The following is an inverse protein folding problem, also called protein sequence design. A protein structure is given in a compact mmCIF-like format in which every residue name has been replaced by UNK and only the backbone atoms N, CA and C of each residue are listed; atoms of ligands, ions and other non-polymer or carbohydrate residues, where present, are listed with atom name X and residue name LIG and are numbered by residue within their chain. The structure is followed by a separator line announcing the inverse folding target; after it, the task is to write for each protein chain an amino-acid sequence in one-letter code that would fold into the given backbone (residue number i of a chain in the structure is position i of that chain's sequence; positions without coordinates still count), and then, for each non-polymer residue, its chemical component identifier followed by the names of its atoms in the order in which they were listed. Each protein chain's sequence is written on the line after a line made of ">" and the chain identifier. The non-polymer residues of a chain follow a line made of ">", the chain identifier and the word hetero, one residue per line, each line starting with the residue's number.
data_IF_104592818994
#
_entry.id   IF_104592818994
#
_cell.length_a   1.000
_cell.length_b   1.000
_cell.length_c   1.000
_cell.angle_alpha   90.00
_cell.angle_beta   90.00
_cell.angle_gamma   90.00
#
_symmetry.space_group_name_H-M   'P 1'
#
loop_
_entity.id
_entity.type
_entity.pdbx_description
1 polymer ?
#
# COMPACT_ATOMS: atom_id res chain seq x y z
N UNK A 1 48.03 11.70 -50.28
CA UNK A 1 47.09 11.23 -51.65
C UNK A 1 45.55 11.81 -51.30
N UNK A 2 45.09 12.65 -52.03
CA UNK A 2 43.69 13.28 -52.40
C UNK A 2 42.33 12.28 -52.69
N UNK A 3 41.54 11.95 -52.31
CA UNK A 3 40.62 12.06 -52.99
C UNK A 3 39.19 12.53 -51.77
N UNK A 4 38.82 13.35 -52.27
CA UNK A 4 37.96 14.06 -53.07
C UNK A 4 36.05 13.73 -52.69
N UNK A 5 36.19 14.47 -51.99
CA UNK A 5 34.13 14.39 -51.93
C UNK A 5 33.50 14.27 -52.86
N UNK A 6 31.76 13.43 -53.27
CA UNK A 6 31.13 14.04 -54.02
C UNK A 6 29.94 14.14 -52.95
N UNK A 7 29.06 15.34 -52.81
CA UNK A 7 27.95 15.43 -52.45
C UNK A 7 27.09 15.15 -53.13
N UNK A 8 25.86 14.56 -53.27
CA UNK A 8 24.95 14.36 -54.13
C UNK A 8 23.82 15.16 -52.87
N UNK A 9 22.85 15.95 -53.57
CA UNK A 9 21.85 16.38 -53.08
C UNK A 9 20.97 15.97 -53.83
N UNK A 10 19.50 15.41 -53.21
CA UNK A 10 18.64 14.52 -53.75
C UNK A 10 17.58 15.74 -53.36
N UNK A 11 16.73 16.66 -53.57
CA UNK A 11 15.66 16.92 -53.22
C UNK A 11 14.07 16.23 -53.24
N UNK A 12 13.73 15.71 -52.46
CA UNK A 12 12.41 15.19 -52.64
C UNK A 12 11.47 15.51 -52.04
N UNK A 13 10.26 16.44 -52.48
CA UNK A 13 9.27 16.65 -51.70
C UNK A 13 8.49 15.99 -51.24
N UNK A 14 7.63 17.44 -50.32
CA UNK A 14 7.18 16.75 -48.94
C UNK A 14 5.66 15.61 -49.66
N UNK A 15 5.41 15.00 -48.64
CA UNK A 15 3.53 14.21 -48.47
C UNK A 15 3.40 14.60 -47.11
N UNK A 16 2.73 15.73 -46.92
CA UNK A 16 1.76 15.39 -45.76
C UNK A 16 0.92 14.77 -45.75
N UNK A 17 1.12 13.73 -44.91
CA UNK A 17 -0.23 12.67 -44.56
C UNK A 17 -0.31 13.01 -43.05
N UNK A 18 -1.51 13.63 -43.03
CA UNK A 18 -2.60 14.05 -42.21
C UNK A 18 -2.73 12.39 -41.14
N UNK A 19 -2.40 11.83 -40.45
CA UNK A 19 -2.19 11.09 -39.64
C UNK A 19 -3.21 11.71 -38.76
N UNK A 20 -4.64 11.34 -38.78
CA UNK A 20 -5.81 11.34 -37.70
C UNK A 20 -5.62 10.50 -36.29
N UNK A 21 -4.91 10.82 -35.38
CA UNK A 21 -4.71 10.01 -34.26
C UNK A 21 -6.33 9.49 -34.06
N UNK A 22 -6.88 8.74 -34.61
CA UNK A 22 -7.92 7.16 -33.64
C UNK A 22 -7.61 7.41 -32.51
N UNK A 23 -8.26 7.64 -31.57
CA UNK A 23 -8.41 7.27 -29.67
C UNK A 23 -8.65 5.78 -30.05
N UNK A 24 -8.05 4.79 -30.28
CA UNK A 24 -7.88 3.41 -29.69
C UNK A 24 -6.87 2.89 -28.97
N UNK A 25 -7.50 3.34 -26.94
CA UNK A 25 -7.38 2.87 -26.52
C UNK A 25 -7.28 1.49 -25.82
N UNK A 26 -6.23 0.62 -26.96
CA UNK A 26 -6.78 -0.61 -26.00
C UNK A 26 -5.80 -0.58 -24.50
N UNK A 27 -6.43 -0.57 -23.53
CA UNK A 27 -5.68 -0.79 -21.99
C UNK A 27 -5.87 -2.16 -21.94
N UNK A 28 -4.72 -2.71 -22.12
CA UNK A 28 -4.08 -4.31 -21.60
C UNK A 28 -4.31 -3.85 -20.10
N UNK A 29 -5.18 -4.66 -19.18
CA UNK A 29 -5.21 -5.26 -18.14
C UNK A 29 -4.39 -4.73 -17.29
N UNK A 30 -5.13 -3.69 -16.04
CA UNK A 30 -5.30 -3.77 -14.56
C UNK A 30 -6.71 -2.85 -14.84
N UNK A 31 -7.43 -4.00 -14.17
CA UNK A 31 -8.98 -3.35 -13.81
C UNK A 31 -8.93 -2.59 -12.41
N UNK A 32 -7.98 -1.94 -12.92
CA UNK A 32 -8.08 -0.60 -11.61
C UNK A 32 -8.68 0.23 -12.68
N UNK A 33 -9.93 0.03 -12.65
CA UNK A 33 -11.10 1.64 -13.16
C UNK A 33 -10.72 2.70 -12.79
N UNK A 34 -10.87 3.79 -13.03
CA UNK A 34 -11.32 4.94 -12.05
C UNK A 34 -11.99 4.67 -11.56
N UNK A 35 -11.81 4.19 -10.05
CA UNK A 35 -12.59 3.78 -8.62
C UNK A 35 -13.91 5.24 -8.59
N UNK A 36 -15.02 4.89 -8.75
CA UNK A 36 -16.37 6.11 -9.22
C UNK A 36 -15.82 6.52 -7.11
N UNK A 37 -15.36 7.96 -7.20
CA UNK A 37 -15.74 8.37 -6.03
C UNK A 37 -17.18 8.42 -5.74
N UNK A 38 -17.84 7.93 -4.17
CA UNK A 38 -18.59 7.83 -4.10
C UNK A 38 -19.86 8.91 -3.99
N UNK A 39 -20.88 8.90 -4.17
CA UNK A 39 -22.00 9.83 -4.47
C UNK A 39 -22.91 9.43 -3.24
N UNK A 40 -22.71 9.96 -2.28
CA UNK A 40 -22.13 11.70 -1.46
C UNK A 40 -20.89 11.50 -1.46
N UNK A 41 -20.25 12.52 -1.26
CA UNK A 41 -18.41 12.13 -0.84
C UNK A 41 -18.32 12.08 0.14
N UNK A 42 -17.58 10.88 0.77
CA UNK A 42 -17.01 10.36 1.49
C UNK A 42 -16.41 10.92 2.45
N UNK A 43 -16.74 11.74 3.83
CA UNK A 43 -16.35 12.28 4.48
C UNK A 43 -15.77 11.85 6.23
N UNK A 44 -15.96 10.54 6.18
CA UNK A 44 -16.34 9.88 7.49
C UNK A 44 -14.90 8.65 7.41
N UNK A 45 -14.69 8.97 8.71
CA UNK A 45 -13.12 8.24 8.49
C UNK A 45 -13.33 6.85 8.84
N UNK A 46 -13.04 5.62 8.27
CA UNK A 46 -13.00 4.64 8.82
C UNK A 46 -12.82 4.53 10.28
N UNK A 47 -13.64 3.23 11.62
CA UNK A 47 -13.63 2.91 12.68
C UNK A 47 -12.93 1.68 12.91
N UNK A 48 -11.42 2.11 13.50
CA UNK A 48 -10.43 0.70 13.68
C UNK A 48 -10.42 0.40 14.81
N UNK A 49 -10.70 -0.98 15.20
CA UNK A 49 -10.50 -1.11 16.39
C UNK A 49 -9.03 -2.55 16.27
N UNK A 50 -8.62 -2.72 17.57
CA UNK A 50 -6.98 -3.50 17.58
C UNK A 50 -7.49 -4.38 18.77
N UNK A 51 -7.65 -5.70 18.54
CA UNK A 51 -7.94 -6.92 19.83
C UNK A 51 -6.90 -6.73 20.26
N UNK A 52 -5.54 -7.91 19.26
CA UNK A 52 -4.44 -7.68 20.47
C UNK A 52 -3.68 -7.36 19.09
N UNK A 53 -2.08 -6.88 19.49
CA UNK A 53 -2.02 -7.16 20.81
C UNK A 53 -2.11 -5.96 21.98
N UNK A 54 -2.15 -6.03 23.02
CA UNK A 54 -2.42 -4.61 24.10
C UNK A 54 -1.50 -3.85 23.79
N UNK A 55 -1.50 -2.87 24.46
CA UNK A 55 -0.07 -1.92 24.41
C UNK A 55 0.65 -2.12 25.60
N UNK A 56 1.84 -2.27 25.16
CA UNK A 56 2.80 -2.72 26.17
C UNK A 56 3.10 -3.81 26.52
N UNK A 57 2.56 -5.16 25.96
CA UNK A 57 2.27 -6.86 26.08
C UNK A 57 3.68 -6.83 25.91
N UNK A 58 4.18 -7.75 26.72
CA UNK A 58 5.50 -8.56 26.98
C UNK A 58 5.48 -9.56 25.97
N UNK A 59 6.53 -10.38 25.59
CA UNK A 59 6.85 -11.85 24.71
C UNK A 59 7.97 -11.93 25.24
N UNK A 60 8.02 -13.53 24.72
CA UNK A 60 9.53 -13.82 24.99
C UNK A 60 10.05 -14.41 23.78
N UNK A 61 10.90 -14.53 23.02
CA UNK A 61 11.56 -14.57 21.90
C UNK A 61 11.12 -16.25 21.55
N UNK A 62 10.88 -16.55 20.20
CA UNK A 62 10.33 -17.64 20.46
C UNK A 62 8.91 -17.46 19.99
N UNK A 63 8.28 -16.56 20.90
CA UNK A 63 6.33 -16.20 20.97
C UNK A 63 6.00 -15.47 19.38
N UNK A 64 4.76 -16.06 19.00
CA UNK A 64 3.51 -15.30 18.01
C UNK A 64 3.57 -14.01 18.58
N UNK A 65 3.69 -13.15 17.98
CA UNK A 65 2.54 -12.01 18.23
C UNK A 65 1.66 -12.08 17.07
N UNK A 66 0.47 -12.06 17.68
CA UNK A 66 -0.84 -12.20 16.87
C UNK A 66 -1.44 -10.55 16.91
N UNK A 67 -1.86 -9.95 15.81
CA UNK A 67 -2.35 -8.73 15.56
C UNK A 67 -3.84 -9.12 14.75
N UNK A 68 -4.66 -8.58 15.42
CA UNK A 68 -6.08 -8.99 15.42
C UNK A 68 -6.71 -7.76 15.24
N UNK A 69 -8.00 -7.82 14.87
CA UNK A 69 -8.76 -6.31 14.91
C UNK A 69 -10.32 -6.55 13.82
N UNK A 70 -10.57 -5.74 13.88
CA UNK A 70 -11.63 -5.40 12.75
C UNK A 70 -11.44 -3.60 12.32
N UNK A 71 -12.07 -3.29 10.88
CA UNK A 71 -12.28 -2.21 10.33
C UNK A 71 -13.50 -1.97 9.74
N UNK A 72 -14.01 -1.06 9.80
CA UNK A 72 -15.41 -0.63 9.62
C UNK A 72 -15.54 0.43 8.98
N UNK A 73 -16.54 0.56 7.63
CA UNK A 73 -16.53 1.66 7.31
C UNK A 73 -18.06 2.12 6.57
N UNK A 74 -18.53 3.32 6.50
CA UNK A 74 -20.15 3.24 6.09
C UNK A 74 -20.25 3.15 4.55
N UNK A 75 -19.46 3.73 3.90
CA UNK A 75 -19.17 3.85 2.29
C UNK A 75 -18.48 2.56 1.52
N UNK A 76 -17.19 2.55 2.03
CA UNK A 76 -16.22 1.05 1.61
C UNK A 76 -15.13 1.25 2.33
N UNK A 77 -14.31 0.66 2.35
CA UNK A 77 -13.14 0.41 2.64
C UNK A 77 -12.09 0.50 1.48
N UNK A 78 -10.67 0.31 1.17
CA UNK A 78 -10.32 0.91 0.01
C UNK A 78 -8.92 -0.21 0.30
N UNK A 79 -8.25 0.56 1.16
CA UNK A 79 -6.44 -0.28 1.40
C UNK A 79 -6.06 -0.41 2.58
N UNK A 80 -5.41 -1.17 2.98
CA UNK A 80 -4.49 -0.89 4.50
C UNK A 80 -2.91 -1.38 4.65
N UNK A 81 -2.43 -1.50 5.36
CA UNK A 81 -1.03 -1.82 5.85
C UNK A 81 -1.37 -2.28 7.21
N UNK A 82 -0.31 -3.25 7.48
CA UNK A 82 -0.37 -3.50 9.45
C UNK A 82 1.48 -4.09 8.96
N UNK A 83 2.24 -2.87 10.11
CA UNK A 83 3.57 -3.03 10.14
C UNK A 83 4.07 -3.60 11.71
N UNK A 84 5.19 -3.73 11.78
CA UNK A 84 6.00 -4.26 12.69
C UNK A 84 6.84 -3.40 12.84
N UNK A 85 7.61 -2.66 13.12
CA UNK A 85 9.15 -2.15 13.31
C UNK A 85 9.62 -2.01 15.09
N UNK A 86 11.21 -1.75 14.53
CA UNK A 86 12.31 -2.59 15.65
C UNK A 86 12.60 -1.10 16.25
N UNK A 87 12.11 -0.46 17.03
CA UNK A 87 12.47 1.06 17.49
C UNK A 87 13.70 1.02 18.07
N UNK A 88 13.98 0.47 17.91
CA UNK A 88 15.90 0.73 18.33
C UNK A 88 16.55 1.29 16.99
N UNK A 89 16.13 0.87 15.76
CA UNK A 89 16.86 1.16 14.33
C UNK A 89 15.79 1.92 13.25
N UNK A 90 14.48 1.47 13.24
CA UNK A 90 13.33 1.65 12.37
C UNK A 90 13.07 0.39 11.40
N UNK A 91 13.91 -0.66 11.94
CA UNK A 91 14.02 -1.47 10.92
C UNK A 91 12.47 -2.19 10.81
N UNK A 92 11.76 -2.54 9.63
CA UNK A 92 10.65 -2.90 9.10
C UNK A 92 11.16 -4.92 9.37
N UNK A 93 10.08 -5.28 10.28
CA UNK A 93 10.45 -6.84 10.49
C UNK A 93 9.05 -7.59 9.86
N UNK A 94 8.03 -6.85 9.57
CA UNK A 94 6.58 -7.47 9.23
C UNK A 94 5.96 -6.37 8.22
N UNK A 95 5.42 -6.43 7.13
CA UNK A 95 4.71 -5.69 6.65
C UNK A 95 3.40 -6.68 6.09
N UNK A 96 2.29 -6.46 6.02
CA UNK A 96 1.33 -7.04 5.45
C UNK A 96 0.43 -5.99 4.40
N UNK A 97 -0.17 -5.57 3.51
CA UNK A 97 -0.54 -4.99 2.66
C UNK A 97 -2.04 -5.53 2.35
N UNK A 98 -2.99 -5.00 2.56
CA UNK A 98 -4.37 -4.88 1.94
C UNK A 98 -4.88 -4.41 0.53
N UNK A 99 -5.73 -4.83 -0.14
CA UNK A 99 -6.79 -4.27 -1.08
C UNK A 99 -7.77 -4.69 -0.67
N UNK A 100 -9.06 -4.07 -0.65
CA UNK A 100 -10.05 -4.64 -0.15
C UNK A 100 -11.46 -3.39 -0.42
N UNK A 101 -11.61 -3.48 -1.61
CA UNK A 101 -12.27 -2.28 -2.01
C UNK A 101 -13.89 -2.72 -1.79
N UNK A 102 -14.13 -2.09 -1.18
CA UNK A 102 -15.91 -1.87 -1.30
C UNK A 102 -16.50 -2.36 -0.13
N UNK A 103 -15.56 -2.90 0.81
CA UNK A 103 -16.15 -3.63 1.56
C UNK A 103 -16.54 -3.26 2.91
N UNK A 104 -17.87 -3.34 3.56
CA UNK A 104 -18.13 -2.28 4.74
C UNK A 104 -17.31 -2.48 6.14
N UNK A 105 -16.68 -4.01 6.46
CA UNK A 105 -16.25 -4.38 7.12
C UNK A 105 -15.33 -5.38 7.39
N UNK A 106 -14.13 -5.42 7.36
CA UNK A 106 -13.02 -6.48 7.52
C UNK A 106 -12.30 -7.37 9.22
N UNK A 107 -12.31 -8.08 8.63
CA UNK A 107 -11.78 -8.50 10.11
C UNK A 107 -9.91 -8.84 9.69
N UNK A 108 -9.11 -8.44 10.50
CA UNK A 108 -7.79 -8.85 10.17
C UNK A 108 -7.03 -9.74 11.39
N UNK A 109 -6.19 -10.64 10.38
CA UNK A 109 -5.57 -11.38 11.77
C UNK A 109 -3.91 -11.56 10.81
N UNK A 110 -2.79 -11.33 11.23
CA UNK A 110 -1.39 -11.40 10.95
C UNK A 110 -0.84 -12.11 12.00
N UNK A 111 0.03 -13.06 12.10
CA UNK A 111 1.06 -13.05 12.91
C UNK A 111 2.54 -13.27 12.59
N UNK A 112 3.61 -12.65 13.79
CA UNK A 112 5.05 -12.52 13.40
C UNK A 112 5.98 -13.17 14.66
N UNK A 113 6.48 -14.12 14.22
CA UNK A 113 7.35 -15.22 15.37
C UNK A 113 8.18 -14.30 15.71
N UNK A 114 8.65 -14.04 16.95
CA UNK A 114 9.76 -12.93 17.67
C UNK A 114 11.13 -13.97 17.43
N UNK A 115 12.07 -13.26 17.14
CA UNK A 115 13.46 -13.72 17.14
C UNK A 115 14.80 -12.52 18.27
N UNK A 116 14.79 -12.84 19.43
CA UNK A 116 15.55 -11.82 19.96
C UNK A 116 16.97 -12.49 21.06
N UNK A 117 18.19 -11.73 20.76
CA UNK A 117 18.66 -12.41 21.92
C UNK A 117 19.12 -10.79 22.78
N UNK A 118 18.82 -9.86 22.80
CA UNK A 118 18.26 -8.89 23.79
C UNK A 118 17.15 -8.09 23.78
N UNK A 119 16.92 -8.10 24.79
CA UNK A 119 15.67 -7.12 25.04
C UNK A 119 15.29 -5.80 23.85
N UNK A 120 13.99 -5.91 23.23
CA UNK A 120 13.60 -4.86 22.39
C UNK A 120 12.20 -4.76 22.30
N UNK A 121 12.28 -3.03 21.90
CA UNK A 121 10.89 -2.57 21.75
C UNK A 121 10.20 -2.43 20.30
N UNK A 122 9.37 -3.13 20.00
CA UNK A 122 8.56 -3.09 18.89
C UNK A 122 7.27 -1.91 18.27
N UNK A 123 7.13 -1.29 17.57
CA UNK A 123 6.01 -0.64 17.41
C UNK A 123 5.17 -1.63 16.36
N UNK A 124 3.74 -2.08 16.82
CA UNK A 124 2.60 -1.96 15.54
C UNK A 124 1.89 -0.94 15.42
N UNK A 125 2.35 -1.03 13.58
CA UNK A 125 1.03 0.16 13.30
C UNK A 125 0.01 -0.59 12.25
N UNK A 126 -1.20 -0.06 12.76
CA UNK A 126 -2.25 -1.11 11.43
C UNK A 126 -2.69 0.68 10.93
N UNK A 127 -3.57 0.34 10.00
CA UNK A 127 -3.16 1.95 8.97
C UNK A 127 -4.58 1.08 7.81
N UNK A 128 -5.33 1.66 7.56
CA UNK A 128 -6.69 1.70 6.48
C UNK A 128 -6.95 2.98 6.19
N UNK A 129 -7.64 2.74 4.99
CA UNK A 129 -7.77 4.20 4.06
C UNK A 129 -9.45 3.75 3.41
N UNK A 130 -10.40 4.61 3.30
CA UNK A 130 -11.84 4.32 2.47
C UNK A 130 -11.44 4.76 1.42
N UNK A 131 -12.42 4.91 0.30
CA UNK A 131 -12.69 5.35 -0.90
C UNK A 131 -12.70 6.87 -0.71
N UNK A 132 -12.81 7.45 0.11
CA UNK A 132 -12.88 8.96 -0.04
C UNK A 132 -11.77 9.63 0.75
N UNK A 133 -10.65 8.65 0.61
CA UNK A 133 -9.63 8.72 1.09
C UNK A 133 -9.24 9.72 2.61
N UNK A 134 -10.32 8.79 3.73
CA UNK A 134 -10.23 9.18 5.02
C UNK A 134 -9.23 8.04 5.48
N UNK A 135 -9.19 8.45 6.73
CA UNK A 135 -8.13 7.24 6.98
C UNK A 135 -7.89 6.75 8.54
N UNK A 136 -7.91 5.89 8.87
CA UNK A 136 -7.32 5.43 10.67
C UNK A 136 -6.48 4.45 10.89
N UNK A 137 -5.38 4.98 11.82
CA UNK A 137 -3.71 4.60 12.32
C UNK A 137 -4.45 4.34 13.48
N UNK A 138 -3.68 2.94 13.97
CA UNK A 138 -3.61 2.94 15.11
C UNK A 138 -2.18 2.11 15.60
N UNK A 139 -0.93 2.46 16.30
CA UNK A 139 -0.03 2.16 17.21
C UNK A 139 0.02 1.24 18.27
N UNK A 140 0.93 0.50 18.41
CA UNK A 140 1.41 -0.14 19.94
C UNK A 140 2.38 -0.65 20.05
N UNK A 141 2.83 -0.73 21.43
CA UNK A 141 4.10 -0.89 21.58
C UNK A 141 4.17 -1.98 22.11
N UNK A 142 5.04 -3.19 21.84
CA UNK A 142 5.08 -4.36 22.27
C UNK A 142 6.41 -4.50 22.86
N UNK A 143 7.02 -5.00 24.32
CA UNK A 143 8.48 -5.81 24.35
C UNK A 143 8.29 -7.11 24.15
N UNK A 144 9.25 -7.57 23.57
CA UNK A 144 10.50 -8.76 23.66
C UNK A 144 11.58 -9.17 24.15
N UNK A 145 11.72 -9.97 25.33
CA UNK A 145 12.39 -10.11 26.24
C UNK A 145 13.31 -11.78 25.51
N UNK A 146 14.85 -11.75 25.62
CA UNK A 146 14.92 -12.88 25.35
C UNK A 146 14.55 -14.34 25.88
#
# INVERSE_FOLDING_TARGET
>A
MKHRIYILVLMTTGVLLAMACSKGGSSSGNNDGPHPIPSPVDTMAPALTVNTPSSNQVFTSGNVINITGRITDDLGLYRGSIRITNDANGTLLKEQLYEIHYVLAYDFNISYTTYVTTASDYTVTVFFEDHGYNSATKSLKVKVNP
#
